data_IF_718967120649
#
_entry.id   IF_718967120649
#
_cell.length_a   1.000
_cell.length_b   1.000
_cell.length_c   1.000
_cell.angle_alpha   90.00
_cell.angle_beta   90.00
_cell.angle_gamma   90.00
#
_symmetry.space_group_name_H-M   'P 1'
#
loop_
_entity.id
_entity.type
_entity.pdbx_description
1 polymer ?
#
# COMPACT_ATOMS: atom_id res chain seq x y z
N UNK A 1 16.23 -11.03 -0.30
CA UNK A 1 15.74 -10.78 0.64
C UNK A 1 14.34 -11.49 0.26
N UNK A 2 14.24 -12.15 1.45
CA UNK A 2 12.72 -13.12 1.61
C UNK A 2 11.97 -12.55 2.31
N UNK A 3 11.16 -12.00 1.33
CA UNK A 3 9.86 -11.24 2.19
C UNK A 3 9.32 -12.39 3.03
N UNK A 4 8.86 -12.02 4.00
CA UNK A 4 7.49 -12.98 4.70
C UNK A 4 6.37 -13.18 3.47
N UNK A 5 6.69 -14.35 3.24
CA UNK A 5 5.57 -14.52 2.44
C UNK A 5 4.35 -14.85 2.38
N UNK A 6 3.43 -13.31 2.55
CA UNK A 6 2.21 -13.08 2.41
C UNK A 6 1.07 -13.37 1.98
N UNK A 7 0.34 -13.45 2.18
CA UNK A 7 -0.83 -14.47 2.85
C UNK A 7 -1.86 -14.50 1.65
N UNK A 8 -2.75 -13.18 1.42
CA UNK A 8 -3.77 -12.85 0.26
C UNK A 8 -3.02 -12.57 -0.82
N UNK A 9 -2.00 -12.28 -1.29
CA UNK A 9 -1.50 -12.24 -3.06
C UNK A 9 -1.29 -13.31 -3.49
N UNK A 10 -1.14 -14.45 -2.18
CA UNK A 10 -0.62 -15.72 -2.27
C UNK A 10 -1.91 -16.54 -2.72
N UNK A 11 -2.76 -16.30 -1.84
CA UNK A 11 -3.82 -16.93 -2.07
C UNK A 11 -4.11 -17.16 -3.75
N UNK A 12 -4.50 -16.24 -4.22
CA UNK A 12 -4.77 -15.61 -5.12
C UNK A 12 -3.75 -16.42 -6.45
N UNK A 13 -2.01 -16.17 -5.90
CA UNK A 13 -1.09 -16.94 -6.66
C UNK A 13 -1.02 -18.09 -6.54
N UNK A 14 -1.41 -18.80 -5.53
CA UNK A 14 -2.07 -20.70 -5.40
C UNK A 14 -2.63 -20.88 -6.13
N UNK A 15 -3.90 -19.97 -6.02
CA UNK A 15 -4.94 -20.61 -7.07
C UNK A 15 -5.06 -20.77 -8.31
N UNK A 16 -4.50 -19.62 -8.83
CA UNK A 16 -3.84 -19.50 -10.30
C UNK A 16 -3.43 -20.60 -10.66
N UNK A 17 -1.84 -21.06 -10.01
CA UNK A 17 -1.05 -21.96 -10.06
C UNK A 17 -1.96 -23.17 -10.31
N UNK A 18 -3.15 -23.02 -9.21
CA UNK A 18 -3.19 -24.78 -9.17
C UNK A 18 -4.62 -24.79 -9.73
N UNK A 19 -4.72 -24.20 -10.34
CA UNK A 19 -6.05 -24.17 -11.68
C UNK A 19 -4.93 -23.87 -13.44
N UNK A 20 -4.26 -23.68 -13.32
CA UNK A 20 -3.04 -24.04 -13.97
C UNK A 20 -2.55 -25.46 -14.34
N UNK A 21 -2.27 -25.96 -13.22
CA UNK A 21 -2.18 -27.33 -13.07
C UNK A 21 -3.42 -28.14 -13.41
N UNK A 22 -4.31 -28.20 -12.99
CA UNK A 22 -5.55 -28.96 -12.82
C UNK A 22 -5.96 -29.29 -14.42
N UNK A 23 -5.63 -27.71 -15.06
CA UNK A 23 -6.28 -27.53 -16.42
C UNK A 23 -4.82 -28.15 -17.37
N UNK A 24 -4.08 -28.41 -17.06
CA UNK A 24 -2.70 -29.43 -18.13
C UNK A 24 -2.94 -30.63 -17.33
N UNK A 25 -3.56 -31.12 -16.21
CA UNK A 25 -3.85 -32.72 -15.79
C UNK A 25 -5.11 -33.13 -16.17
N UNK A 26 -6.29 -32.24 -16.30
CA UNK A 26 -7.16 -32.60 -17.00
C UNK A 26 -7.34 -32.31 -18.30
N UNK A 27 -6.77 -31.77 -18.94
CA UNK A 27 -6.94 -31.49 -20.91
C UNK A 27 -5.76 -31.10 -21.40
N UNK A 28 -4.35 -31.54 -20.45
CA UNK A 28 -3.53 -31.40 -21.70
C UNK A 28 -2.38 -30.37 -21.96
N UNK A 29 -3.61 -29.05 -21.74
CA UNK A 29 -2.69 -27.66 -21.82
C UNK A 29 -2.19 -26.88 -21.08
N UNK A 30 -1.05 -26.52 -21.00
CA UNK A 30 -0.07 -25.25 -20.25
C UNK A 30 -0.96 -24.42 -20.43
N UNK A 31 -1.36 -23.57 -19.50
CA UNK A 31 -1.31 -21.99 -19.22
C UNK A 31 -0.84 -21.36 -18.09
N UNK A 32 -0.30 -20.35 -18.56
CA UNK A 32 0.09 -19.77 -17.68
C UNK A 32 -0.65 -18.96 -16.46
N UNK A 33 -0.03 -19.23 -15.17
CA UNK A 33 -0.99 -18.93 -14.09
C UNK A 33 -1.84 -17.20 -13.78
N UNK A 34 -1.14 -16.22 -14.54
CA UNK A 34 -1.26 -15.02 -14.66
C UNK A 34 -2.60 -14.84 -16.02
N UNK A 35 -2.63 -15.52 -16.63
CA UNK A 35 -3.77 -15.63 -17.46
C UNK A 35 -4.92 -15.82 -16.54
N UNK A 36 -5.05 -16.78 -15.42
CA UNK A 36 -6.18 -17.48 -14.93
C UNK A 36 -7.16 -16.00 -14.49
N UNK A 37 -8.48 -15.55 -14.45
CA UNK A 37 -8.91 -14.77 -13.89
C UNK A 37 -9.33 -15.34 -12.66
N UNK A 38 -9.32 -14.27 -11.75
CA UNK A 38 -9.91 -14.89 -10.45
C UNK A 38 -10.71 -13.37 -9.85
N UNK A 39 -11.34 -13.75 -9.37
CA UNK A 39 -12.32 -12.30 -8.52
C UNK A 39 -13.08 -12.92 -7.09
N UNK A 40 -13.59 -12.26 -6.42
CA UNK A 40 -13.93 -12.50 -5.35
C UNK A 40 -15.23 -12.49 -5.82
N UNK A 41 -15.63 -13.66 -5.07
CA UNK A 41 -16.92 -13.94 -4.86
C UNK A 41 -18.16 -13.44 -4.76
N UNK A 42 -19.40 -13.42 -5.42
CA UNK A 42 -20.17 -12.56 -5.38
C UNK A 42 -20.95 -12.80 -3.81
N UNK A 43 -21.57 -11.88 -3.08
CA UNK A 43 -22.11 -11.80 -1.81
C UNK A 43 -23.55 -13.11 -1.64
N UNK A 44 -24.43 -13.28 -2.56
CA UNK A 44 -25.22 -14.20 -2.93
C UNK A 44 -25.09 -15.46 -3.35
N UNK A 45 -23.73 -15.80 -3.56
CA UNK A 45 -22.80 -16.96 -3.67
C UNK A 45 -22.18 -17.49 -2.65
N UNK A 46 -21.84 -18.55 -2.22
CA UNK A 46 -21.24 -19.95 -1.40
C UNK A 46 -19.93 -19.32 -1.88
N UNK A 47 -18.93 -19.25 -1.20
CA UNK A 47 -17.04 -19.26 -1.48
C UNK A 47 -16.31 -18.19 -1.43
N UNK A 48 -15.08 -17.98 -1.19
CA UNK A 48 -14.11 -16.50 -0.85
C UNK A 48 -13.91 -16.23 -2.22
N UNK A 49 -13.55 -17.14 -3.37
CA UNK A 49 -12.72 -17.17 -4.73
C UNK A 49 -13.52 -17.80 -5.79
N UNK A 50 -13.84 -16.79 -6.58
CA UNK A 50 -14.41 -17.33 -8.15
C UNK A 50 -13.27 -17.38 -8.95
N UNK A 51 -13.02 -18.63 -9.90
CA UNK A 51 -12.15 -18.82 -11.53
C UNK A 51 -13.50 -18.76 -12.49
N UNK A 52 -13.20 -17.87 -13.52
CA UNK A 52 -13.52 -17.64 -14.48
C UNK A 52 -13.57 -18.87 -15.33
N UNK A 53 -14.37 -19.68 -15.85
CA UNK A 53 -14.15 -21.23 -16.58
C UNK A 53 -14.18 -21.05 -17.73
N UNK A 54 -14.41 -20.21 -18.57
CA UNK A 54 -14.94 -19.64 -19.93
C UNK A 54 -13.81 -19.98 -20.94
N UNK A 55 -12.63 -19.64 -20.32
CA UNK A 55 -11.48 -19.65 -21.64
C UNK A 55 -11.19 -21.29 -21.23
N UNK A 56 -11.98 -22.05 -20.67
CA UNK A 56 -11.29 -23.15 -20.41
C UNK A 56 -12.11 -24.31 -21.20
N UNK A 57 -13.10 -23.79 -21.71
CA UNK A 57 -14.64 -24.23 -21.94
C UNK A 57 -13.97 -24.98 -23.36
N UNK A 58 -12.54 -24.50 -24.60
CA UNK A 58 -12.57 -24.81 -25.19
C UNK A 58 -11.98 -26.12 -25.16
N UNK A 59 -10.78 -25.62 -24.50
CA UNK A 59 -10.01 -27.06 -24.37
C UNK A 59 -10.51 -28.39 -23.97
N UNK A 60 -11.84 -28.13 -22.62
CA UNK A 60 -12.44 -29.39 -21.80
C UNK A 60 -12.99 -29.83 -22.98
N UNK A 61 -13.36 -29.44 -23.85
CA UNK A 61 -14.62 -29.94 -25.28
C UNK A 61 -15.81 -30.01 -24.20
N UNK A 62 -16.06 -29.51 -23.33
CA UNK A 62 -17.23 -29.76 -22.22
C UNK A 62 -18.19 -28.61 -22.13
N UNK A 63 -19.26 -28.49 -21.14
CA UNK A 63 -20.08 -27.32 -21.19
C UNK A 63 -19.44 -26.58 -20.14
N UNK A 64 -19.88 -25.15 -19.70
CA UNK A 64 -18.77 -24.55 -18.68
C UNK A 64 -19.08 -25.01 -17.07
N UNK A 65 -20.50 -25.53 -17.09
CA UNK A 65 -20.71 -26.09 -15.79
C UNK A 65 -19.80 -27.43 -15.36
N UNK A 66 -19.40 -28.18 -16.09
CA UNK A 66 -19.01 -29.48 -16.75
C UNK A 66 -17.36 -29.23 -16.74
N UNK A 67 -16.65 -28.16 -17.20
CA UNK A 67 -15.51 -27.82 -17.32
C UNK A 67 -15.15 -27.22 -15.71
N UNK A 68 -15.80 -26.39 -14.96
CA UNK A 68 -15.72 -26.13 -13.72
C UNK A 68 -15.51 -27.20 -12.50
N UNK A 69 -17.01 -28.04 -12.82
CA UNK A 69 -16.98 -28.89 -11.61
C UNK A 69 -15.54 -29.75 -12.12
N UNK A 70 -15.02 -30.63 -13.07
CA UNK A 70 -13.69 -31.05 -13.32
C UNK A 70 -12.74 -30.21 -12.60
N UNK A 71 -12.46 -28.87 -13.16
CA UNK A 71 -11.54 -27.95 -12.51
C UNK A 71 -11.52 -28.20 -10.63
N UNK A 72 -12.84 -28.21 -10.05
CA UNK A 72 -12.82 -28.46 -8.35
C UNK A 72 -12.89 -29.02 -8.29
N UNK A 73 -13.50 -30.67 -8.53
CA UNK A 73 -13.14 -31.75 -8.35
C UNK A 73 -11.47 -32.17 -7.95
N UNK A 74 -10.72 -31.26 -9.24
CA UNK A 74 -9.29 -31.80 -9.33
C UNK A 74 -8.87 -30.88 -7.97
N UNK A 75 -9.24 -29.69 -7.73
CA UNK A 75 -9.00 -28.86 -7.17
C UNK A 75 -8.89 -29.17 -5.53
N UNK A 76 -10.58 -29.95 -5.02
CA UNK A 76 -10.72 -29.70 -3.96
C UNK A 76 -9.86 -31.10 -3.27
N UNK A 77 -9.11 -32.34 -4.43
CA UNK A 77 -8.29 -33.64 -4.49
C UNK A 77 -7.26 -33.01 -4.57
N UNK A 78 -6.60 -32.15 -4.68
CA UNK A 78 -4.99 -31.45 -4.70
C UNK A 78 -4.66 -30.70 -4.09
N UNK A 79 -5.70 -29.40 -3.48
CA UNK A 79 -5.80 -28.44 -2.82
C UNK A 79 -5.92 -28.80 -1.24
N UNK A 80 -5.13 -28.39 -0.31
CA UNK A 80 -5.83 -28.51 1.17
C UNK A 80 -5.83 -27.18 1.60
N UNK A 81 -5.90 -26.23 0.73
CA UNK A 81 -6.62 -24.97 1.31
C UNK A 81 -7.61 -24.85 1.11
N UNK A 82 -8.46 -26.00 -0.20
CA UNK A 82 -9.92 -25.78 -0.57
C UNK A 82 -10.63 -26.76 0.16
N UNK A 83 -12.03 -26.38 1.07
CA UNK A 83 -12.71 -26.57 1.71
C UNK A 83 -13.90 -27.41 0.73
N UNK A 84 -14.26 -26.44 0.19
CA UNK A 84 -15.90 -27.06 -0.78
C UNK A 84 -15.77 -26.28 -2.25
N UNK A 85 -16.94 -26.55 -3.03
CA UNK A 85 -16.48 -25.87 -4.41
C UNK A 85 -18.23 -26.08 -5.21
N UNK A 86 -18.59 -24.69 -5.60
CA UNK A 86 -19.90 -24.85 -6.22
C UNK A 86 -19.71 -24.47 -8.15
N UNK A 87 -20.39 -24.60 -8.87
CA UNK A 87 -20.58 -23.59 -10.44
C UNK A 87 -22.02 -23.70 -10.14
N UNK A 88 -21.88 -22.38 -10.92
CA UNK A 88 -23.43 -21.36 -11.08
C UNK A 88 -22.66 -20.57 -12.23
N UNK A 89 -23.40 -20.68 -13.61
CA UNK A 89 -23.58 -20.57 -14.49
C UNK A 89 -21.75 -20.23 -15.06
N UNK A 90 -20.97 -21.68 -14.89
CA UNK A 90 -19.57 -21.70 -15.38
C UNK A 90 -18.88 -20.79 -14.64
N UNK A 91 -19.36 -20.13 -13.38
CA UNK A 91 -18.14 -19.56 -12.50
C UNK A 91 -18.06 -20.77 -11.61
N UNK A 92 -16.63 -21.10 -11.16
CA UNK A 92 -16.46 -21.96 -10.37
C UNK A 92 -16.12 -21.45 -9.06
N UNK A 93 -16.64 -21.35 -7.89
CA UNK A 93 -16.80 -20.28 -6.51
C UNK A 93 -15.83 -21.51 -5.60
N UNK A 94 -15.02 -21.03 -4.84
CA UNK A 94 -14.02 -21.94 -4.26
C UNK A 94 -13.80 -21.33 -3.12
N UNK A 95 -14.48 -22.01 -1.72
CA UNK A 95 -14.53 -22.20 -0.33
C UNK A 95 -13.16 -22.60 0.29
N UNK A 96 -12.28 -21.67 1.01
CA UNK A 96 -11.00 -21.65 1.71
C UNK A 96 -11.85 -22.17 3.10
N UNK A 97 -10.50 -23.05 3.44
CA UNK A 97 -10.32 -23.75 4.85
C UNK A 97 -10.55 -22.34 5.71
N UNK A 98 -11.17 -22.20 6.87
CA UNK A 98 -10.65 -21.44 8.11
C UNK A 98 -9.60 -21.99 8.77
N UNK A 99 -8.74 -23.27 8.72
CA UNK A 99 -7.74 -23.01 8.96
C UNK A 99 -6.63 -22.33 8.61
N UNK A 100 -6.78 -22.36 7.06
CA UNK A 100 -5.68 -21.25 5.95
C UNK A 100 -5.82 -19.55 6.73
N UNK A 101 -7.30 -19.13 7.11
CA UNK A 101 -7.41 -17.96 7.08
C UNK A 101 -6.48 -17.71 9.06
N UNK A 102 -6.87 -18.59 10.08
CA UNK A 102 -5.96 -18.51 11.50
C UNK A 102 -4.27 -18.77 10.96
N UNK A 103 -3.82 -19.66 10.44
CA UNK A 103 -2.91 -19.59 9.84
C UNK A 103 -1.82 -17.94 9.55
N UNK A 104 -3.03 -17.68 8.40
CA UNK A 104 -2.57 -16.15 7.52
C UNK A 104 -2.86 -15.15 9.04
N UNK A 105 -3.67 -15.59 9.88
CA UNK A 105 -3.52 -14.14 10.57
C UNK A 105 -2.43 -14.13 11.76
N UNK A 106 -2.23 -15.66 12.18
CA UNK A 106 -1.00 -15.44 13.19
C UNK A 106 0.57 -15.69 12.68
N UNK A 107 0.66 -15.97 11.23
CA UNK A 107 1.59 -15.31 10.24
C UNK A 107 1.46 -13.68 10.19
N UNK A 108 0.78 -13.18 9.93
CA UNK A 108 0.77 -10.95 10.11
C UNK A 108 1.00 -11.07 11.34
N UNK A 109 0.55 -11.66 12.47
CA UNK A 109 0.40 -10.96 13.87
C UNK A 109 1.94 -11.53 14.21
N UNK A 110 2.65 -12.17 14.06
CA UNK A 110 4.60 -12.56 14.10
C UNK A 110 5.13 -11.51 13.46
N UNK A 111 4.41 -10.99 12.26
CA UNK A 111 5.35 -9.96 11.68
C UNK A 111 5.45 -8.29 12.44
N UNK A 112 5.85 -8.06 13.06
CA UNK A 112 6.17 -6.79 13.15
C UNK A 112 6.40 -5.34 11.44
N UNK A 113 6.54 -6.08 10.83
CA UNK A 113 6.68 -5.30 9.97
C UNK A 113 5.96 -5.69 9.11
N UNK A 114 4.80 -6.37 8.80
CA UNK A 114 4.01 -6.51 7.82
C UNK A 114 3.56 -5.48 6.65
N UNK A 115 3.31 -5.19 5.64
CA UNK A 115 2.79 -4.93 4.55
C UNK A 115 3.61 -3.40 4.38
N UNK A 116 4.78 -3.51 4.95
CA UNK A 116 6.22 -2.36 4.94
C UNK A 116 7.53 -3.45 4.13
N UNK A 117 7.51 -2.63 2.75
CA UNK A 117 8.96 -3.18 2.25
C UNK A 117 10.20 -2.87 2.21
N UNK A 118 11.50 -3.36 2.72
CA UNK A 118 12.58 -2.73 2.81
C UNK A 118 13.22 -2.69 1.36
N UNK A 119 13.72 -1.07 1.68
CA UNK A 119 14.07 -0.42 0.19
C UNK A 119 15.45 -1.67 -0.45
N UNK A 120 15.44 -1.69 -1.70
CA UNK A 120 17.01 -2.22 -2.38
C UNK A 120 17.67 -1.39 -2.68
N UNK A 121 19.05 -1.76 -3.01
CA UNK A 121 20.33 -0.40 -3.25
C UNK A 121 19.39 0.48 -4.12
N UNK A 122 19.03 -0.38 -5.34
CA UNK A 122 18.81 0.46 -6.51
C UNK A 122 17.27 1.18 -6.58
N UNK A 123 16.58 0.85 -5.56
CA UNK A 123 15.15 1.26 -5.65
C UNK A 123 15.43 2.91 -5.66
N UNK A 124 13.57 3.55 -5.94
CA UNK A 124 14.09 4.43 -6.74
C UNK A 124 14.41 5.58 -5.30
N UNK A 125 15.05 6.86 -5.34
CA UNK A 125 14.91 7.82 -4.60
C UNK A 125 14.44 9.16 -4.86
N UNK A 126 13.24 9.11 -3.41
CA UNK A 126 12.21 10.44 -3.03
C UNK A 126 12.83 11.29 -2.53
N UNK A 127 13.14 12.62 -3.09
CA UNK A 127 13.66 13.62 -1.87
C UNK A 127 12.24 14.52 -1.61
N UNK A 128 11.62 14.87 -0.78
CA UNK A 128 10.67 15.34 -0.10
C UNK A 128 10.64 16.19 0.90
N UNK A 129 10.57 17.58 0.55
CA UNK A 129 10.74 19.14 0.80
C UNK A 129 9.38 19.25 1.56
N UNK A 130 9.67 19.52 3.07
CA UNK A 130 8.29 19.69 4.12
C UNK A 130 9.16 20.53 5.14
N UNK A 131 7.83 21.21 5.88
CA UNK A 131 9.36 22.08 7.48
C UNK A 131 9.62 23.41 6.75
N UNK A 132 9.47 23.95 5.56
CA UNK A 132 10.25 24.90 5.24
C UNK A 132 9.21 26.57 5.29
N UNK A 133 9.05 26.96 6.26
CA UNK A 133 8.54 28.08 6.88
C UNK A 133 9.15 29.67 6.46
N UNK A 134 8.61 30.74 6.56
CA UNK A 134 9.41 31.66 6.81
C UNK A 134 9.62 32.00 8.43
N UNK A 135 10.91 32.33 8.34
CA UNK A 135 11.54 32.43 9.87
C UNK A 135 11.26 33.58 10.28
N UNK A 136 10.55 34.65 9.80
CA UNK A 136 10.30 36.17 10.38
C UNK A 136 8.19 36.12 10.68
N UNK A 137 7.61 34.65 10.75
CA UNK A 137 6.36 34.55 10.93
C UNK A 137 6.39 33.12 12.06
N UNK A 138 5.44 34.14 13.04
CA UNK A 138 4.68 32.93 13.86
C UNK A 138 4.55 31.46 13.22
N UNK A 139 4.42 29.99 13.42
CA UNK A 139 3.69 28.94 13.23
C UNK A 139 2.09 28.88 13.16
N UNK A 140 1.00 28.69 12.17
CA UNK A 140 0.07 28.31 11.90
C UNK A 140 -0.06 26.76 11.74
N UNK A 141 -1.85 26.61 11.75
CA UNK A 141 -1.78 25.45 11.63
C UNK A 141 -1.81 24.95 9.78
N UNK A 142 -1.93 25.68 8.97
CA UNK A 142 -1.14 25.37 7.80
C UNK A 142 -0.06 25.22 7.53
N UNK A 143 0.89 25.63 8.58
CA UNK A 143 2.16 24.68 8.71
C UNK A 143 2.46 23.36 9.55
N UNK A 144 1.18 23.00 10.03
CA UNK A 144 1.22 21.75 11.01
C UNK A 144 0.86 20.78 9.78
N UNK A 145 -0.42 21.41 9.24
CA UNK A 145 -0.55 20.13 8.02
C UNK A 145 0.14 20.05 7.11
N UNK A 146 1.12 21.27 6.28
CA UNK A 146 1.69 20.68 5.40
C UNK A 146 3.10 20.20 5.99
N UNK A 147 3.18 19.89 7.09
CA UNK A 147 3.95 18.93 8.09
C UNK A 147 3.76 17.31 8.11
N UNK A 148 2.63 17.58 8.28
CA UNK A 148 1.97 16.08 8.84
C UNK A 148 1.54 15.53 6.96
N UNK A 149 1.57 16.48 6.21
CA UNK A 149 1.48 15.97 4.84
C UNK A 149 3.14 15.27 4.18
N UNK A 150 3.86 15.78 4.38
CA UNK A 150 5.37 15.76 4.16
C UNK A 150 5.74 14.65 5.04
N UNK A 151 5.60 14.46 6.27
CA UNK A 151 5.49 13.33 6.97
C UNK A 151 5.33 12.14 6.53
N UNK A 152 3.64 12.58 6.24
CA UNK A 152 3.04 11.03 6.34
C UNK A 152 3.45 10.49 4.39
N UNK A 153 3.19 11.19 3.53
CA UNK A 153 4.02 10.91 2.50
C UNK A 153 5.44 10.27 2.40
N UNK A 154 6.35 10.85 3.02
CA UNK A 154 7.73 10.05 2.95
C UNK A 154 7.71 8.97 4.16
N UNK A 155 6.76 8.71 4.99
CA UNK A 155 7.04 7.01 5.07
C UNK A 155 5.93 5.91 4.81
N UNK A 156 4.86 7.00 3.92
CA UNK A 156 4.18 5.74 2.60
C UNK A 156 5.21 5.27 1.84
N UNK A 157 5.94 6.38 0.81
CA UNK A 157 7.15 5.75 0.07
C UNK A 157 8.55 4.89 1.24
N UNK A 158 8.53 5.29 2.01
CA UNK A 158 9.52 3.98 2.66
C UNK A 158 8.79 2.64 3.40
N UNK A 159 7.69 2.66 2.96
CA UNK A 159 6.90 1.39 3.33
C UNK A 159 6.19 0.48 2.09
N UNK A 160 6.60 1.41 0.97
CA UNK A 160 6.61 0.77 -0.82
C UNK A 160 8.13 0.47 -0.89
N UNK A 161 8.72 1.04 -0.30
CA UNK A 161 10.54 -0.10 -0.46
C UNK A 161 10.99 1.44 -1.18
N UNK A 162 10.80 2.09 -1.25
CA UNK A 162 11.69 3.29 -1.60
C UNK A 162 12.55 4.21 -0.70
N UNK A 163 13.52 4.90 -1.47
CA UNK A 163 14.57 4.86 -0.73
C UNK A 163 14.38 6.68 -0.22
N UNK A 164 14.17 7.28 0.71
CA UNK A 164 13.13 8.63 1.08
C UNK A 164 14.68 9.40 1.86
N UNK A 165 14.55 10.59 1.22
CA UNK A 165 15.84 11.69 1.98
C UNK A 165 14.38 12.81 2.44
N UNK A 166 14.75 13.18 3.82
CA UNK A 166 13.32 14.47 3.83
C UNK A 166 14.48 15.47 4.24
N UNK A 167 13.71 16.59 3.67
CA UNK A 167 14.42 17.97 3.32
C UNK A 167 13.91 18.95 4.09
N UNK A 168 14.51 19.70 4.37
CA UNK A 168 13.51 21.51 4.56
C UNK A 168 14.57 22.36 3.97
N UNK A 169 13.97 23.74 3.67
CA UNK A 169 14.80 25.00 3.15
C UNK A 169 14.34 25.68 4.13
N UNK A 170 15.57 26.60 4.64
CA UNK A 170 15.46 27.40 5.94
C UNK A 170 15.51 29.00 4.81
N UNK A 171 14.38 29.68 4.64
CA UNK A 171 14.22 30.69 4.33
C UNK A 171 14.55 31.64 5.36
N UNK A 172 15.77 32.15 5.53
CA UNK A 172 16.12 33.53 6.12
C UNK A 172 16.57 34.82 4.96
N UNK A 173 16.69 34.51 4.29
CA UNK A 173 16.85 35.53 2.78
C UNK A 173 15.77 36.20 2.00
N UNK A 174 14.85 36.92 2.35
CA UNK A 174 14.14 37.15 1.05
C UNK A 174 13.51 38.96 1.08
N UNK A 175 12.74 39.19 0.70
CA UNK A 175 12.17 40.90 0.52
C UNK A 175 11.97 41.08 2.15
N UNK A 176 10.66 40.00 1.86
CA UNK A 176 9.93 40.13 3.50
C UNK A 176 10.60 39.79 4.90
N UNK A 177 11.57 39.18 4.57
CA UNK A 177 12.49 38.97 6.47
C UNK A 177 13.45 40.37 5.69
N UNK A 178 13.84 40.25 5.09
CA UNK A 178 14.54 41.84 5.26
C UNK A 178 14.01 43.04 5.41
N UNK A 179 12.65 42.91 5.40
CA UNK A 179 11.32 44.22 5.68
C UNK A 179 11.40 44.18 7.15
N UNK A 180 11.12 43.05 7.59
CA UNK A 180 10.88 42.57 9.03
C UNK A 180 12.30 43.05 9.75
N UNK A 181 13.69 42.99 9.32
CA UNK A 181 14.93 43.25 9.76
C UNK A 181 15.01 44.73 10.27
N UNK A 182 14.42 45.37 8.93
CA UNK A 182 15.08 46.88 8.63
C UNK A 182 13.99 47.37 9.84
N UNK A 183 12.87 47.07 9.74
CA UNK A 183 11.75 47.69 10.51
C UNK A 183 12.28 47.36 12.07
N UNK A 184 12.78 46.36 12.22
CA UNK A 184 13.04 46.00 14.43
C UNK A 184 14.41 46.89 14.36
N UNK A 185 15.75 47.04 13.29
CA UNK A 185 16.46 47.93 13.39
C UNK A 185 16.00 49.55 13.40
N UNK A 186 15.52 49.90 13.27
CA UNK A 186 14.45 51.11 13.16
C UNK A 186 13.64 51.49 13.94
N UNK A 187 13.25 50.79 14.61
CA UNK A 187 12.44 50.89 15.29
C UNK A 187 12.27 50.31 16.67
N UNK A 188 12.99 49.35 16.41
CA UNK A 188 13.22 47.89 17.74
C UNK A 188 13.77 48.77 18.97
N UNK A 189 14.30 49.83 18.92
CA UNK A 189 14.98 50.14 20.28
C UNK A 189 15.96 48.99 21.26
N UNK A 190 15.92 48.38 20.32
CA UNK A 190 17.26 47.08 20.79
C UNK A 190 16.18 46.25 21.95
N UNK A 191 14.84 45.86 21.50
CA UNK A 191 14.40 45.08 21.83
C UNK A 191 14.91 43.44 21.86
N UNK A 192 14.95 42.71 22.62
CA UNK A 192 15.44 40.95 21.92
C UNK A 192 14.48 40.21 22.83
N UNK A 193 14.74 38.86 22.39
CA UNK A 193 13.64 37.96 23.16
C UNK A 193 13.80 37.81 24.40
N UNK A 194 15.41 37.94 24.81
CA UNK A 194 15.74 37.88 26.13
C UNK A 194 15.06 39.36 27.17
N UNK A 195 15.12 40.47 26.63
CA UNK A 195 14.47 41.61 27.46
C UNK A 195 12.95 41.53 27.22
N UNK A 196 12.39 41.24 25.88
CA UNK A 196 10.85 41.40 26.28
C UNK A 196 10.28 40.18 26.25
N UNK A 197 10.73 38.78 26.92
CA UNK A 197 10.29 38.08 26.88
C UNK A 197 9.20 36.78 26.04
N UNK A 198 9.68 37.71 24.81
CA UNK A 198 8.54 37.20 23.31
C UNK A 198 9.50 35.61 22.81
N UNK A 199 9.43 35.12 22.07
CA UNK A 199 9.83 34.30 21.27
C UNK A 199 10.12 35.17 19.97
N UNK A 200 11.28 34.61 19.52
CA UNK A 200 11.68 35.11 18.12
C UNK A 200 11.07 35.31 17.20
N UNK A 201 10.59 34.20 16.77
CA UNK A 201 9.52 34.60 15.95
C UNK A 201 8.45 35.13 15.91
N UNK A 202 7.70 35.44 17.17
CA UNK A 202 6.91 36.33 17.98
C UNK A 202 7.35 37.82 17.11
N UNK A 203 8.41 38.16 17.90
CA UNK A 203 8.86 39.49 17.98
C UNK A 203 9.31 39.83 16.85
N UNK A 204 10.09 38.74 16.10
CA UNK A 204 10.19 39.58 14.25
C UNK A 204 8.80 39.68 13.36
N UNK A 205 7.93 38.95 13.65
CA UNK A 205 6.68 38.50 13.17
C UNK A 205 5.76 40.21 13.58
N UNK A 206 6.02 40.89 14.81
CA UNK A 206 5.40 42.14 15.05
C UNK A 206 5.71 42.86 14.21
N UNK A 207 7.16 43.07 13.54
CA UNK A 207 7.91 43.91 12.59
C UNK A 207 7.56 43.80 11.23
N UNK A 208 7.19 42.83 10.92
CA UNK A 208 6.50 42.17 9.40
C UNK A 208 4.95 42.82 9.23
N UNK A 209 4.42 43.37 10.30
CA UNK A 209 3.00 43.82 10.21
C UNK A 209 2.91 45.63 9.62
#
# INVERSE_FOLDING_TARGET
LRFPKYITMRLEEKISKAVANAVEALFGETIEADKIQLQQTKKEFEGDITVVTFPFVKLARKSPEETGRAIGEWLLNNQKEISEFNVIKGFLNLSIRSAFWVEALNAIAEDENYGIRSAEKDAPLYMIEYSSPNTNKPLHLGHIRNNLLGFSISEIQKANGNRVVKTNIVNDRGIHICKSMLAWQLFGNGETPENSGKKGDHLVGEYYV
#
